data_IF_816586196649
#
_entry.id   IF_816586196649
#
_cell.length_a   1.000
_cell.length_b   1.000
_cell.length_c   1.000
_cell.angle_alpha   90.00
_cell.angle_beta   90.00
_cell.angle_gamma   90.00
#
_symmetry.space_group_name_H-M   'P 1'
#
loop_
_entity.id
_entity.type
_entity.pdbx_description
1 polymer ?
#
# COMPACT_ATOMS: atom_id res chain seq x y z
N UNK A 1 -6.74 -25.52 23.00
CA UNK A 1 -6.29 -24.24 23.03
C UNK A 1 -6.90 -23.33 21.63
N UNK A 2 -7.29 -22.33 21.57
CA UNK A 2 -8.04 -21.92 20.87
C UNK A 2 -6.71 -20.67 20.16
N UNK A 3 -6.39 -20.89 18.86
CA UNK A 3 -5.34 -20.49 18.12
C UNK A 3 -6.17 -18.69 18.29
N UNK A 4 -5.28 -18.28 19.40
CA UNK A 4 -5.36 -16.71 18.88
C UNK A 4 -5.18 -16.42 17.68
N UNK A 5 -5.91 -15.85 16.67
CA UNK A 5 -5.73 -15.22 15.29
C UNK A 5 -4.75 -14.07 15.61
N UNK A 6 -3.66 -14.36 15.47
CA UNK A 6 -2.94 -13.21 15.26
C UNK A 6 -3.38 -12.06 14.48
N UNK A 7 -4.00 -11.10 14.71
CA UNK A 7 -4.14 -10.09 13.86
C UNK A 7 -3.51 -9.05 13.30
N UNK A 8 -2.91 -9.47 11.75
CA UNK A 8 -1.77 -8.72 11.59
C UNK A 8 -2.60 -7.29 10.21
N UNK A 9 -2.26 -6.12 10.05
CA UNK A 9 -2.66 -5.18 9.39
C UNK A 9 -2.14 -5.39 8.00
N UNK A 10 -2.88 -5.18 6.66
CA UNK A 10 -1.78 -4.71 5.54
C UNK A 10 -2.41 -3.40 5.41
N UNK A 11 -1.22 -2.70 4.69
CA UNK A 11 -1.19 -1.08 4.36
C UNK A 11 -1.19 -1.18 2.83
N UNK A 12 -2.13 0.01 2.66
CA UNK A 12 -2.53 0.23 1.46
C UNK A 12 -2.46 1.57 0.90
N UNK A 13 -1.91 1.77 0.05
CA UNK A 13 -1.30 3.26 -0.52
C UNK A 13 -1.66 3.60 -1.92
N UNK A 14 -2.19 4.63 -1.66
CA UNK A 14 -2.49 5.32 -3.29
C UNK A 14 -2.35 6.56 -3.90
N UNK A 15 -2.11 6.87 -5.13
CA UNK A 15 -1.70 8.05 -5.49
C UNK A 15 -3.08 8.57 -5.98
N UNK A 16 -3.39 10.24 -5.38
CA UNK A 16 -3.99 10.90 -5.62
C UNK A 16 -4.61 11.62 -6.77
N UNK A 17 -3.92 11.51 -7.71
CA UNK A 17 -3.59 12.67 -8.78
C UNK A 17 -2.60 11.81 -9.98
N UNK A 18 -2.92 12.15 -10.88
CA UNK A 18 -2.68 11.91 -12.63
C UNK A 18 -1.28 12.84 -12.91
N UNK A 19 -0.25 12.85 -11.48
CA UNK A 19 1.16 12.56 -12.00
C UNK A 19 2.21 11.69 -12.32
N UNK A 20 1.54 10.79 -12.91
CA UNK A 20 1.82 9.04 -13.75
C UNK A 20 3.24 9.46 -14.09
N UNK A 21 4.14 10.48 -14.10
CA UNK A 21 5.35 10.44 -14.52
C UNK A 21 6.58 10.67 -13.29
N UNK A 22 6.11 10.93 -12.30
CA UNK A 22 7.41 10.68 -11.44
C UNK A 22 7.62 9.73 -11.05
N UNK A 23 8.04 8.44 -10.91
CA UNK A 23 8.87 7.28 -10.55
C UNK A 23 8.90 7.83 -8.91
N UNK A 24 8.18 6.53 -8.36
CA UNK A 24 7.87 7.38 -6.58
C UNK A 24 7.50 8.22 -6.33
N UNK A 25 6.13 8.99 -6.67
CA UNK A 25 5.65 10.13 -6.29
C UNK A 25 5.99 10.26 -4.90
N UNK A 26 6.58 11.03 -4.50
CA UNK A 26 6.89 11.33 -2.67
C UNK A 26 5.50 10.78 -1.53
N UNK A 27 4.80 11.04 -2.07
CA UNK A 27 3.47 10.82 -1.49
C UNK A 27 3.25 9.36 -0.94
N UNK A 28 2.89 8.43 -1.99
CA UNK A 28 3.31 6.94 -1.72
C UNK A 28 4.23 7.04 -0.64
N UNK A 29 5.76 6.83 -0.42
CA UNK A 29 7.01 7.00 0.57
C UNK A 29 6.12 7.40 1.92
N UNK A 30 5.75 8.52 1.78
CA UNK A 30 5.16 9.18 3.20
C UNK A 30 3.92 8.25 3.63
N UNK A 31 3.13 7.94 3.23
CA UNK A 31 1.86 7.32 3.38
C UNK A 31 2.66 6.23 4.10
N UNK A 32 3.18 5.38 3.20
CA UNK A 32 3.62 4.01 3.62
C UNK A 32 4.71 4.63 4.96
N UNK A 33 5.69 5.46 5.33
CA UNK A 33 6.21 6.22 6.39
C UNK A 33 5.27 6.06 7.79
N UNK A 34 3.83 6.89 6.79
CA UNK A 34 3.04 7.16 8.65
C UNK A 34 2.19 5.73 8.69
N UNK A 35 1.84 4.96 7.93
CA UNK A 35 1.20 3.96 7.99
C UNK A 35 1.76 3.18 9.37
N UNK A 36 3.32 2.65 8.64
CA UNK A 36 4.32 2.16 9.16
C UNK A 36 4.77 2.31 10.52
N UNK A 37 5.21 3.46 11.28
CA UNK A 37 5.08 4.37 12.03
C UNK A 37 3.72 4.15 13.19
N UNK A 38 2.95 4.20 12.66
CA UNK A 38 1.19 3.91 13.69
C UNK A 38 1.27 2.71 14.22
N UNK A 39 1.61 1.43 12.62
CA UNK A 39 1.33 0.22 13.19
C UNK A 39 2.79 -0.65 14.84
N UNK A 40 3.68 0.52 14.04
CA UNK A 40 5.20 0.13 15.09
C UNK A 40 4.47 0.48 16.23
N UNK A 41 3.98 1.76 16.43
CA UNK A 41 3.73 2.72 18.23
C UNK A 41 2.55 1.68 18.56
N UNK A 42 1.73 1.15 17.72
CA UNK A 42 0.54 0.32 18.55
C UNK A 42 0.98 -1.31 18.18
N UNK A 43 2.07 -1.73 18.14
CA UNK A 43 2.24 -2.97 18.06
C UNK A 43 1.37 -3.67 17.32
N UNK A 44 0.79 -2.89 16.82
CA UNK A 44 0.17 -3.92 15.10
C UNK A 44 1.48 -4.82 14.26
N UNK A 45 1.64 -5.81 14.22
CA UNK A 45 2.17 -6.43 13.19
C UNK A 45 1.57 -6.30 11.60
N UNK A 46 2.69 -6.21 11.10
CA UNK A 46 2.17 -5.75 9.42
C UNK A 46 2.38 -6.88 8.44
N UNK A 47 1.40 -7.35 7.64
CA UNK A 47 1.10 -8.95 6.96
C UNK A 47 2.03 -8.06 5.84
N UNK A 48 1.77 -7.00 5.24
CA UNK A 48 2.26 -6.73 3.83
C UNK A 48 1.76 -5.48 3.28
N UNK A 49 2.42 -4.74 2.35
CA UNK A 49 2.16 -3.08 2.54
C UNK A 49 1.74 -3.39 0.98
N UNK A 50 0.44 -2.91 -0.19
CA UNK A 50 0.51 -2.73 -1.34
C UNK A 50 0.36 -1.08 -1.79
N UNK A 51 0.83 -0.60 -2.95
CA UNK A 51 0.59 0.47 -3.42
C UNK A 51 -0.41 0.69 -5.16
N UNK A 52 -1.20 1.08 -4.92
CA UNK A 52 -1.41 1.69 -6.54
C UNK A 52 -0.96 3.00 -6.55
N UNK A 53 -0.75 2.62 -7.72
CA UNK A 53 0.90 3.80 -8.43
C UNK A 53 -0.72 4.38 -9.55
N UNK A 54 -1.71 4.20 -9.47
CA UNK A 54 -2.98 4.94 -10.46
C UNK A 54 -2.60 4.37 -11.98
N UNK A 55 -2.35 3.31 -11.79
CA UNK A 55 -2.69 1.95 -13.00
C UNK A 55 -3.95 1.82 -14.02
N UNK A 56 -4.53 3.05 -13.98
CA UNK A 56 -5.36 2.88 -15.30
C UNK A 56 -5.48 1.52 -15.88
N UNK A 57 -7.02 0.85 -15.39
CA UNK A 57 -7.06 -0.62 -16.27
C UNK A 57 -7.21 -0.22 -17.58
N UNK A 58 -6.54 0.42 -18.57
CA UNK A 58 -6.61 0.60 -19.70
C UNK A 58 -5.65 -0.06 -20.53
N UNK A 59 -4.54 -0.82 -19.99
CA UNK A 59 -3.90 -1.57 -20.56
C UNK A 59 -3.97 -3.48 -20.79
N UNK A 60 -5.30 -3.26 -21.22
CA UNK A 60 -6.36 -4.94 -22.00
C UNK A 60 -5.08 -4.95 -23.25
N UNK A 61 -3.69 -5.11 -23.19
CA UNK A 61 -2.99 -5.43 -24.37
C UNK A 61 -3.83 -6.71 -24.77
N UNK A 62 -4.25 -6.50 -25.65
CA UNK A 62 -5.06 -7.62 -26.82
C UNK A 62 -3.47 -8.87 -26.75
N UNK A 63 -3.93 -9.74 -26.38
CA UNK A 63 -3.44 -10.99 -26.58
C UNK A 63 -4.17 -11.54 -27.93
N UNK A 64 -2.83 -10.70 -28.90
CA UNK A 64 -3.05 -11.45 -29.98
C UNK A 64 -2.25 -12.32 -30.67
#
# INVERSE_FOLDING_TARGET
MEKENEYRAALYCRLSSDDAYLVESGSIQTQKALLTQYCRENNIPIYDTYADDGFSGTNFVEVR
#
